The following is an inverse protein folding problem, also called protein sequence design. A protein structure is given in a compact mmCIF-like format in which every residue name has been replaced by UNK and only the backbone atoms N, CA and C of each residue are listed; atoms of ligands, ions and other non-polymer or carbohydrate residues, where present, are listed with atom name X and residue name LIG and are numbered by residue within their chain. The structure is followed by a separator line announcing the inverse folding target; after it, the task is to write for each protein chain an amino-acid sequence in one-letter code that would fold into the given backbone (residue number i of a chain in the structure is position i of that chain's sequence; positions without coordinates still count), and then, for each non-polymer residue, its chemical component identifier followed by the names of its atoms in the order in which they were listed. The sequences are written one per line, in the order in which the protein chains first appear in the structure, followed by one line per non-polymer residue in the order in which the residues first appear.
data_IF_744004794843
#
_entry.id   IF_744004794843
#
_cell.length_a   1.000
_cell.length_b   1.000
_cell.length_c   1.000
_cell.angle_alpha   90.00
_cell.angle_beta   90.00
_cell.angle_gamma   90.00
#
_symmetry.space_group_name_H-M   'P 1'
#
loop_
_entity.id
_entity.type
_entity.pdbx_description
1 polymer ?
#
# COMPACT_ATOMS: atom_id res chain seq x y z
N UNK A 1 -38.92 24.67 -43.01
CA UNK A 1 -40.22 23.75 -43.02
C UNK A 1 -40.03 23.04 -42.83
N UNK A 2 -40.48 21.78 -41.49
CA UNK A 2 -41.28 22.21 -40.87
C UNK A 2 -41.23 21.51 -39.30
N UNK A 3 -40.71 22.18 -38.48
CA UNK A 3 -41.29 22.26 -37.27
C UNK A 3 -41.96 20.60 -36.35
N UNK A 4 -40.64 20.33 -35.39
CA UNK A 4 -41.30 20.87 -33.84
C UNK A 4 -41.48 19.36 -32.96
N UNK A 5 -41.25 18.69 -32.16
CA UNK A 5 -41.24 19.41 -31.14
C UNK A 5 -40.32 19.17 -29.94
N UNK A 6 -39.77 19.92 -29.44
CA UNK A 6 -38.97 20.01 -27.66
C UNK A 6 -40.15 19.36 -26.71
N UNK A 7 -39.72 18.16 -26.15
CA UNK A 7 -40.48 18.20 -24.73
C UNK A 7 -39.05 18.36 -23.40
N UNK A 8 -39.45 19.57 -22.70
CA UNK A 8 -38.29 19.82 -21.73
C UNK A 8 -38.39 18.69 -20.32
N UNK A 9 -37.35 18.23 -19.99
CA UNK A 9 -37.04 17.57 -18.57
C UNK A 9 -36.38 19.10 -17.77
N UNK A 10 -37.13 19.76 -16.75
CA UNK A 10 -37.20 20.35 -15.97
C UNK A 10 -36.55 19.32 -14.80
N UNK A 11 -35.10 19.79 -14.12
CA UNK A 11 -35.07 19.23 -13.23
C UNK A 11 -33.32 19.50 -12.68
N UNK A 12 -33.02 20.82 -11.95
CA UNK A 12 -31.62 20.74 -11.65
C UNK A 12 -31.17 19.52 -10.48
N UNK A 13 -30.13 18.96 -10.11
CA UNK A 13 -29.31 19.66 -9.22
C UNK A 13 -28.19 20.09 -9.73
N UNK A 14 -27.20 21.41 -9.39
CA UNK A 14 -26.40 21.71 -9.17
C UNK A 14 -25.68 21.29 -8.07
N UNK A 15 -24.53 20.19 -7.94
CA UNK A 15 -23.98 19.31 -7.03
C UNK A 15 -22.49 19.99 -7.58
N UNK A 16 -22.62 20.96 -7.68
CA UNK A 16 -20.67 21.50 -7.06
C UNK A 16 -19.79 20.39 -6.44
N UNK A 17 -19.30 19.57 -6.74
CA UNK A 17 -18.47 18.55 -6.30
C UNK A 17 -17.15 19.43 -6.45
N UNK A 18 -16.81 20.30 -5.44
CA UNK A 18 -15.55 21.15 -5.40
C UNK A 18 -14.23 19.89 -5.06
N UNK A 19 -13.93 19.12 -5.83
CA UNK A 19 -13.01 18.08 -5.70
C UNK A 19 -11.76 19.03 -5.33
N UNK A 20 -11.15 19.59 -4.63
CA UNK A 20 -9.80 20.08 -4.59
C UNK A 20 -8.86 19.07 -4.17
N UNK A 21 -8.59 18.32 -5.36
CA UNK A 21 -7.09 17.40 -5.68
C UNK A 21 -6.28 18.23 -5.42
N UNK A 22 -5.51 17.85 -4.10
CA UNK A 22 -4.18 18.65 -4.25
C UNK A 22 -3.63 17.21 -5.29
N UNK A 23 -2.59 18.33 -6.48
CA UNK A 23 -2.07 17.82 -7.49
C UNK A 23 -0.44 17.61 -7.14
N UNK A 24 -0.06 18.15 -6.09
CA UNK A 24 1.00 18.67 -5.40
C UNK A 24 1.04 18.20 -4.49
N UNK A 25 1.99 16.45 -4.33
CA UNK A 25 2.64 15.96 -3.38
C UNK A 25 4.05 16.44 -2.41
N UNK A 26 4.18 17.07 -1.39
CA UNK A 26 5.40 17.62 -1.54
C UNK A 26 5.88 15.99 -0.54
N UNK A 27 7.73 16.38 -0.73
CA UNK A 27 8.73 15.43 -0.25
C UNK A 27 8.80 15.90 1.69
N UNK A 28 8.12 14.71 2.10
CA UNK A 28 8.11 14.74 3.66
C UNK A 28 9.76 14.87 4.44
N UNK A 29 10.69 14.68 3.68
CA UNK A 29 11.59 14.26 3.98
C UNK A 29 13.03 15.34 4.12
N UNK A 30 13.74 16.30 4.49
CA UNK A 30 14.48 16.72 4.63
C UNK A 30 15.25 16.82 3.92
N UNK A 31 16.33 17.16 2.60
CA UNK A 31 17.62 17.03 1.63
C UNK A 31 18.19 16.14 2.33
N UNK A 32 18.89 15.51 2.10
CA UNK A 32 20.45 14.65 2.32
C UNK A 32 21.49 15.50 2.05
N UNK A 33 22.43 15.41 3.31
CA UNK A 33 23.81 15.96 3.25
C UNK A 33 24.56 14.90 2.82
N UNK A 34 25.70 14.70 1.83
CA UNK A 34 26.73 13.73 1.80
C UNK A 34 27.00 12.52 3.14
N UNK A 35 26.74 11.91 2.75
CA UNK A 35 27.52 10.81 3.92
C UNK A 35 28.51 9.22 3.51
N UNK A 36 29.46 9.34 4.33
CA UNK A 36 29.86 8.11 3.64
C UNK A 36 30.19 7.04 4.18
N UNK A 37 30.23 5.98 3.16
CA UNK A 37 29.61 4.33 3.65
C UNK A 37 31.14 3.89 4.22
N UNK A 38 31.03 3.16 6.05
CA UNK A 38 31.75 2.84 6.90
C UNK A 38 31.36 1.26 6.94
N UNK A 39 31.98 0.27 6.62
CA UNK A 39 31.60 -0.70 7.08
C UNK A 39 31.94 -1.22 8.20
N UNK A 40 31.13 -1.72 9.13
CA UNK A 40 31.23 -2.36 10.73
C UNK A 40 30.46 -3.58 10.95
N UNK A 41 31.31 -4.77 11.38
CA UNK A 41 30.61 -5.90 11.75
C UNK A 41 29.15 -6.16 12.51
N UNK A 42 28.17 -7.23 12.58
CA UNK A 42 27.27 -7.31 13.21
C UNK A 42 27.14 -7.93 14.08
N UNK A 43 26.63 -6.82 15.59
CA UNK A 43 26.29 -7.85 17.10
C UNK A 43 24.79 -7.99 16.64
N UNK A 44 24.34 -9.13 16.59
CA UNK A 44 23.20 -9.60 17.52
C UNK A 44 22.47 -9.23 18.87
N UNK A 45 21.53 -8.72 18.55
CA UNK A 45 21.03 -8.19 20.25
C UNK A 45 19.28 -8.69 20.27
N UNK A 46 19.53 -9.71 20.57
CA UNK A 46 18.46 -10.95 21.27
C UNK A 46 17.62 -10.07 22.44
N UNK A 47 15.88 -9.86 21.81
CA UNK A 47 15.69 -8.98 22.59
C UNK A 47 13.92 -10.12 23.05
N UNK A 48 13.51 -10.35 24.50
CA UNK A 48 12.16 -10.79 24.81
C UNK A 48 10.92 -10.62 24.39
N UNK A 49 10.02 -11.35 24.43
CA UNK A 49 9.18 -11.45 22.99
C UNK A 49 8.09 -10.67 23.91
N UNK A 50 7.77 -9.58 23.38
CA UNK A 50 6.65 -8.48 23.62
C UNK A 50 4.77 -8.76 23.33
N UNK A 51 4.20 -8.21 24.34
CA UNK A 51 2.99 -8.36 24.27
C UNK A 51 2.12 -7.78 22.53
N UNK A 52 2.78 -7.61 21.79
CA UNK A 52 2.60 -6.62 20.93
C UNK A 52 2.91 -7.41 19.21
N UNK A 53 3.83 -8.79 19.52
CA UNK A 53 3.34 -9.58 18.12
C UNK A 53 2.31 -9.89 18.04
N UNK A 54 0.89 -9.97 18.87
CA UNK A 54 -0.53 -10.81 18.58
C UNK A 54 -1.38 -9.68 17.73
N UNK A 55 -0.73 -8.46 18.00
CA UNK A 55 -2.00 -7.40 17.54
C UNK A 55 -1.78 -7.44 16.02
N UNK A 56 -0.51 -7.38 15.07
CA UNK A 56 -0.27 -7.47 14.13
C UNK A 56 -0.73 -8.98 13.17
N UNK A 57 -0.52 -9.89 14.07
CA UNK A 57 -0.95 -11.18 13.81
C UNK A 57 -2.22 -11.16 13.54
N UNK A 58 -2.83 -10.48 14.81
CA UNK A 58 -4.46 -10.45 14.29
C UNK A 58 -5.26 -9.65 13.38
N UNK A 59 -4.41 -8.23 12.65
CA UNK A 59 -5.22 -7.99 11.67
C UNK A 59 -4.71 -8.53 10.09
N UNK A 60 -3.48 -9.44 10.28
CA UNK A 60 -3.49 -10.05 9.06
C UNK A 60 -4.44 -10.91 9.14
N UNK A 61 -4.72 -11.55 10.34
CA UNK A 61 -5.69 -13.29 9.87
C UNK A 61 -6.78 -12.66 9.86
N UNK A 62 -7.04 -11.43 10.26
CA UNK A 62 -8.67 -10.85 9.86
C UNK A 62 -8.53 -10.98 8.82
N UNK A 63 -7.48 -10.09 7.57
CA UNK A 63 -7.46 -9.79 6.11
C UNK A 63 -7.71 -11.10 5.42
N UNK A 64 -7.20 -11.68 6.26
CA UNK A 64 -6.35 -13.48 4.87
C UNK A 64 -7.98 -14.16 5.09
N UNK A 65 -8.68 -14.37 6.82
CA UNK A 65 -9.89 -14.65 6.20
C UNK A 65 -10.80 -14.36 5.57
N UNK A 66 -11.14 -12.87 5.54
CA UNK A 66 -11.71 -12.06 4.58
C UNK A 66 -11.32 -12.13 3.20
N UNK A 67 -10.44 -12.64 2.50
CA UNK A 67 -9.60 -12.95 1.49
C UNK A 67 -10.25 -14.03 0.89
N UNK A 68 -9.92 -15.25 2.02
CA UNK A 68 -10.58 -16.47 1.41
C UNK A 68 -12.14 -16.52 1.20
N UNK A 69 -12.77 -15.66 1.91
CA UNK A 69 -14.11 -15.60 2.16
C UNK A 69 -14.65 -14.92 0.69
N UNK A 70 -13.95 -13.80 0.08
CA UNK A 70 -14.22 -13.42 -1.25
C UNK A 70 -13.48 -13.68 -2.38
N UNK A 71 -13.03 -14.10 -2.00
CA UNK A 71 -12.40 -15.37 -2.90
C UNK A 71 -12.42 -16.70 -2.95
N UNK A 72 -13.75 -17.12 -3.46
CA UNK A 72 -13.87 -18.68 -2.95
C UNK A 72 -13.11 -18.92 -4.39
N UNK A 73 -12.77 -20.41 -4.06
CA UNK A 73 -12.01 -21.59 -4.91
C UNK A 73 -12.87 -22.15 -5.80
N UNK A 74 -13.40 -21.94 -6.98
CA UNK A 74 -14.39 -22.65 -7.44
C UNK A 74 -14.63 -22.55 -9.07
N UNK A 75 -15.08 -22.54 -9.78
CA UNK A 75 -15.06 -22.96 -11.59
C UNK A 75 -15.49 -21.19 -11.85
N UNK A 76 -14.30 -20.88 -12.92
CA UNK A 76 -13.43 -21.91 -13.59
C UNK A 76 -12.37 -21.48 -12.87
N UNK A 77 -11.96 -23.03 -12.53
CA UNK A 77 -10.75 -23.15 -11.93
C UNK A 77 -9.18 -22.50 -12.35
N UNK A 78 -9.43 -23.23 -13.64
CA UNK A 78 -8.58 -22.39 -14.40
C UNK A 78 -7.87 -20.62 -14.15
N UNK A 79 -8.79 -19.64 -14.12
CA UNK A 79 -8.45 -18.31 -13.45
C UNK A 79 -8.46 -18.58 -11.72
N UNK A 80 -9.39 -18.98 -10.93
CA UNK A 80 -9.37 -18.83 -9.32
C UNK A 80 -7.99 -19.52 -9.29
N UNK A 81 -7.61 -20.79 -9.33
CA UNK A 81 -6.38 -21.24 -8.43
C UNK A 81 -5.14 -20.58 -8.47
N UNK A 82 -4.91 -19.72 -9.59
CA UNK A 82 -3.50 -18.89 -10.01
C UNK A 82 -3.80 -17.43 -9.02
N UNK A 83 -5.09 -17.31 -9.35
CA UNK A 83 -5.11 -16.07 -8.62
C UNK A 83 -5.02 -16.45 -6.90
N UNK A 84 -5.69 -17.37 -6.51
CA UNK A 84 -5.73 -17.73 -4.96
C UNK A 84 -4.29 -17.93 -4.81
N UNK A 85 -3.50 -18.69 -5.56
CA UNK A 85 -2.09 -19.16 -4.83
C UNK A 85 -1.25 -17.97 -4.81
N UNK A 86 -1.22 -17.05 -5.89
CA UNK A 86 -0.31 -15.97 -6.20
C UNK A 86 -0.73 -15.04 -4.87
N UNK A 87 -1.86 -14.38 -4.26
CA UNK A 87 -2.15 -13.63 -3.52
C UNK A 87 -1.84 -14.05 -2.15
N UNK A 88 -1.90 -15.32 -2.18
CA UNK A 88 -1.19 -16.05 -0.66
C UNK A 88 0.17 -16.59 -0.72
N UNK A 89 0.89 -16.01 -1.50
CA UNK A 89 1.89 -16.55 -1.81
C UNK A 89 2.87 -15.33 -1.56
N UNK A 90 1.75 -14.27 -2.15
CA UNK A 90 3.11 -12.86 -2.08
C UNK A 90 3.56 -12.73 -0.72
N UNK A 91 4.47 -12.04 -0.63
CA UNK A 91 5.14 -11.50 0.12
C UNK A 91 4.01 -10.62 1.39
N UNK A 92 4.47 -10.92 2.65
CA UNK A 92 3.33 -9.47 3.55
C UNK A 92 4.03 -8.76 3.57
N UNK A 93 3.10 -7.49 3.41
CA UNK A 93 3.38 -6.08 3.60
C UNK A 93 2.42 -5.68 4.42
N UNK A 94 3.64 -4.96 5.55
CA UNK A 94 2.40 -3.66 6.65
C UNK A 94 1.62 -2.86 6.06
N UNK A 95 1.65 -2.42 4.79
CA UNK A 95 0.95 -1.36 4.32
C UNK A 95 -0.84 -1.88 4.43
N UNK A 96 -1.38 -2.85 4.06
CA UNK A 96 -3.02 -3.65 4.87
C UNK A 96 -3.47 -3.51 5.88
N UNK A 97 -2.10 -4.03 7.16
CA UNK A 97 -2.27 -3.99 8.44
C UNK A 97 -2.78 -2.27 8.82
N UNK A 98 -2.02 -1.87 8.41
CA UNK A 98 -2.15 -0.65 9.14
C UNK A 98 -3.12 0.41 8.46
N UNK A 99 -3.77 0.00 6.77
CA UNK A 99 -4.53 0.38 6.70
C UNK A 99 -6.10 -0.21 7.96
N UNK A 100 -6.32 -1.02 8.39
CA UNK A 100 -7.11 -1.47 9.59
C UNK A 100 -6.77 -0.77 10.52
N UNK A 101 -5.24 -0.79 11.35
CA UNK A 101 -5.00 -0.40 12.44
C UNK A 101 -5.47 1.30 12.44
N UNK A 102 -5.58 2.47 11.15
CA UNK A 102 -5.70 3.38 10.97
C UNK A 102 -7.33 3.62 11.01
N UNK A 103 -7.91 2.53 10.49
CA UNK A 103 -9.53 3.02 10.72
C UNK A 103 -10.05 2.70 12.24
N UNK A 104 -9.61 1.67 12.75
CA UNK A 104 -9.66 1.27 14.23
C UNK A 104 -9.56 2.53 15.24
N UNK A 105 -8.47 2.85 15.01
CA UNK A 105 -7.88 4.45 15.33
C UNK A 105 -9.51 5.26 15.70
N UNK A 106 -9.70 5.53 14.25
CA UNK A 106 -10.75 6.68 14.27
C UNK A 106 -12.13 6.01 14.84
N UNK A 107 -12.78 5.24 13.97
CA UNK A 107 -14.43 4.34 14.25
C UNK A 107 -14.08 3.58 15.70
N UNK A 108 -13.16 3.07 16.43
CA UNK A 108 -13.08 1.75 16.90
C UNK A 108 -13.60 0.76 16.52
N UNK A 109 -13.82 0.87 15.28
CA UNK A 109 -14.22 -1.20 14.35
C UNK A 109 -13.23 -1.19 12.79
N UNK A 110 -12.21 -1.76 13.08
CA UNK A 110 -11.53 -2.09 12.06
C UNK A 110 -12.39 -2.73 11.12
N UNK A 111 -13.43 -3.23 11.40
CA UNK A 111 -14.06 -4.14 10.25
C UNK A 111 -14.54 -2.88 8.55
N UNK A 112 -14.43 -2.15 9.00
CA UNK A 112 -14.88 -0.49 8.10
C UNK A 112 -13.87 -0.47 7.24
N UNK A 113 -12.81 -0.81 7.83
CA UNK A 113 -11.60 -0.74 6.56
C UNK A 113 -11.19 -2.29 5.76
N UNK A 114 -11.94 -3.18 6.21
CA UNK A 114 -11.90 -4.61 5.84
C UNK A 114 -11.40 -4.69 4.02
N UNK A 115 -12.57 -4.06 3.35
CA UNK A 115 -12.53 -4.11 2.15
C UNK A 115 -11.29 -3.45 1.66
N UNK A 116 -11.15 -2.06 2.17
CA UNK A 116 -9.71 -1.69 1.48
C UNK A 116 -8.18 -2.27 2.15
N UNK A 117 -8.12 -2.67 3.23
CA UNK A 117 -7.12 -3.74 3.55
C UNK A 117 -7.29 -5.16 2.87
N UNK A 118 -8.10 -5.28 2.21
CA UNK A 118 -8.04 -7.11 1.32
C UNK A 118 -7.62 -6.13 0.03
N UNK A 119 -8.39 -5.00 -0.38
CA UNK A 119 -7.89 -4.13 -2.02
C UNK A 119 -6.49 -4.31 -2.05
N UNK A 120 -5.81 -3.43 -1.15
CA UNK A 120 -4.64 -3.18 -0.86
C UNK A 120 -3.44 -4.77 -1.27
N UNK A 121 -4.11 -5.48 -0.31
CA UNK A 121 -3.34 -7.35 -0.87
C UNK A 121 -3.37 -7.29 -2.05
N UNK A 122 -4.93 -7.35 -2.52
CA UNK A 122 -4.84 -7.76 -3.98
C UNK A 122 -3.64 -7.18 -5.17
N UNK A 123 -3.99 -5.76 -4.55
CA UNK A 123 -2.94 -5.33 -5.76
C UNK A 123 -1.46 -5.33 -5.43
N UNK A 124 -0.89 -5.39 -4.28
CA UNK A 124 0.24 -5.44 -3.88
C UNK A 124 0.98 -7.24 -4.54
N UNK A 125 -0.28 -8.10 -4.03
CA UNK A 125 0.30 -9.47 -5.02
C UNK A 125 0.22 -9.38 -6.22
N UNK A 126 -0.06 -8.12 -6.61
CA UNK A 126 -0.53 -8.31 -8.39
C UNK A 126 1.17 -7.52 -9.26
N UNK A 127 1.31 -6.98 -8.14
CA UNK A 127 2.53 -6.07 -8.41
C UNK A 127 3.48 -6.55 -8.07
N UNK A 128 3.72 -7.61 -6.96
CA UNK A 128 5.15 -8.78 -6.30
C UNK A 128 4.71 -9.73 -7.77
N UNK A 129 3.97 -9.99 -8.45
CA UNK A 129 3.50 -11.78 -9.40
C UNK A 129 4.21 -10.21 -10.70
N UNK A 130 3.96 -9.49 -11.25
CA UNK A 130 4.37 -8.62 -12.37
C UNK A 130 5.77 -8.77 -12.46
N UNK A 131 6.54 -8.33 -11.15
CA UNK A 131 8.10 -7.72 -10.78
C UNK A 131 8.68 -9.56 -10.77
N UNK A 132 8.14 -10.46 -10.46
CA UNK A 132 8.90 -11.68 -11.06
C UNK A 132 8.56 -12.54 -12.30
N UNK A 133 7.88 -11.60 -12.85
CA UNK A 133 8.21 -12.17 -14.12
C UNK A 133 9.49 -11.43 -14.98
N UNK A 134 9.84 -12.62 -15.94
CA UNK A 134 11.37 -12.64 -16.96
C UNK A 134 10.97 -11.04 -17.59
N UNK A 135 11.83 -10.25 -17.92
CA UNK A 135 12.12 -9.75 -19.21
C UNK A 135 12.46 -10.47 -20.59
N UNK A 136 12.96 -11.86 -20.56
CA UNK A 136 13.47 -12.02 -21.58
C UNK A 136 13.01 -13.81 -20.93
N UNK A 137 11.94 -14.53 -22.14
CA UNK A 137 11.86 -16.23 -21.76
C UNK A 137 12.87 -16.28 -22.09
N UNK A 138 13.44 -17.05 -20.55
CA UNK A 138 14.79 -18.00 -21.45
C UNK A 138 13.69 -19.27 -21.70
N UNK A 139 14.05 -19.89 -22.91
CA UNK A 139 13.63 -21.66 -22.71
C UNK A 139 13.65 -22.21 -21.71
N UNK A 140 12.38 -23.22 -20.95
CA UNK A 140 13.00 -24.13 -19.75
C UNK A 140 13.69 -25.35 -20.03
N UNK A 141 14.97 -24.58 -19.92
CA UNK A 141 16.24 -25.69 -19.85
C UNK A 141 16.53 -25.36 -18.10
N UNK A 142 16.40 -27.28 -17.99
CA UNK A 142 16.56 -28.09 -16.75
C UNK A 142 17.22 -27.11 -16.00
N UNK A 143 17.12 -26.83 -14.48
CA UNK A 143 17.45 -26.15 -13.81
C UNK A 143 18.96 -26.51 -13.03
N UNK A 144 20.33 -25.51 -13.84
CA UNK A 144 21.29 -25.49 -13.12
C UNK A 144 21.76 -24.59 -11.91
N UNK A 145 21.01 -24.28 -11.19
CA UNK A 145 21.39 -23.13 -9.70
C UNK A 145 19.97 -24.38 -8.58
N UNK A 146 20.29 -24.16 -7.21
CA UNK A 146 19.59 -24.55 -6.17
C UNK A 146 18.99 -23.74 -5.41
N UNK A 147 18.81 -22.39 -6.46
CA UNK A 147 18.33 -21.36 -5.61
C UNK A 147 17.22 -20.66 -6.64
N UNK A 148 16.52 -20.95 -7.73
CA UNK A 148 15.50 -20.93 -8.16
C UNK A 148 13.75 -21.34 -7.57
N UNK A 149 13.43 -20.32 -6.75
CA UNK A 149 11.92 -20.46 -6.57
C UNK A 149 11.11 -20.83 -7.58
N UNK A 150 10.57 -21.93 -7.74
CA UNK A 150 9.60 -22.67 -8.61
C UNK A 150 8.48 -22.01 -8.70
N UNK A 151 8.44 -21.49 -10.11
CA UNK A 151 7.50 -21.12 -10.19
C UNK A 151 6.43 -21.72 -10.35
N UNK A 152 5.16 -21.79 -10.30
CA UNK A 152 3.79 -21.74 -9.92
C UNK A 152 3.38 -22.59 -11.12
N UNK A 153 3.35 -21.33 -12.07
CA UNK A 153 2.68 -21.15 -13.38
C UNK A 153 3.47 -20.24 -14.24
N UNK A 154 3.00 -20.47 -15.42
CA UNK A 154 3.45 -20.08 -16.85
C UNK A 154 4.02 -18.48 -16.64
N UNK A 155 4.59 -17.64 -16.98
CA UNK A 155 4.32 -16.68 -17.40
C UNK A 155 3.89 -15.55 -17.88
N UNK A 156 2.82 -16.45 -18.78
CA UNK A 156 1.64 -16.04 -19.35
C UNK A 156 0.36 -15.93 -18.23
N UNK A 157 0.28 -17.17 -17.52
CA UNK A 157 -0.81 -16.82 -16.57
C UNK A 157 -0.40 -16.12 -15.41
N UNK A 158 1.08 -16.03 -15.04
CA UNK A 158 1.32 -14.70 -13.94
C UNK A 158 0.78 -13.93 -14.17
N UNK A 159 1.45 -13.08 -15.44
CA UNK A 159 0.89 -12.18 -16.03
C UNK A 159 -1.11 -11.52 -16.29
N UNK A 160 -1.38 -12.30 -16.53
CA UNK A 160 -3.06 -12.14 -16.96
C UNK A 160 -3.88 -12.24 -15.38
N UNK A 161 -2.80 -13.25 -14.13
CA UNK A 161 -3.50 -13.52 -12.79
C UNK A 161 -3.34 -11.91 -12.09
N UNK A 162 -2.17 -10.92 -12.58
CA UNK A 162 -1.82 -10.04 -11.87
C UNK A 162 -2.92 -9.04 -12.43
N UNK A 163 -3.28 -8.75 -13.47
CA UNK A 163 -3.87 -8.18 -14.61
C UNK A 163 -5.54 -7.67 -13.69
N UNK A 164 -5.86 -9.57 -13.57
CA UNK A 164 -7.14 -9.78 -12.71
C UNK A 164 -7.67 -9.52 -11.32
N UNK A 165 -5.97 -9.28 -10.83
CA UNK A 165 -6.33 -9.27 -9.01
C UNK A 165 -6.11 -7.62 -9.24
N UNK A 166 -6.21 -6.63 -10.00
CA UNK A 166 -6.18 -5.39 -9.89
C UNK A 166 -7.23 -5.11 -9.61
N UNK A 167 -8.15 -5.45 -10.93
CA UNK A 167 -9.91 -4.78 -10.95
C UNK A 167 -10.32 -5.54 -9.93
N UNK A 168 -10.50 -6.72 -9.74
CA UNK A 168 -10.77 -7.30 -8.46
C UNK A 168 -10.65 -7.01 -6.86
N UNK A 169 -9.87 -6.26 -6.90
CA UNK A 169 -9.33 -5.08 -5.72
C UNK A 169 -10.87 -3.71 -5.34
N UNK A 170 -10.76 -3.22 -6.86
CA UNK A 170 -11.94 -2.34 -6.89
C UNK A 170 -12.97 -2.78 -7.15
N UNK A 171 -13.24 -3.90 -7.24
CA UNK A 171 -14.58 -4.53 -7.10
C UNK A 171 -14.89 -4.49 -6.15
N UNK A 172 -13.88 -4.86 -5.08
CA UNK A 172 -14.03 -5.42 -3.62
C UNK A 172 -14.66 -4.04 -2.93
N UNK A 173 -14.23 -3.08 -3.23
CA UNK A 173 -13.59 -2.02 -2.34
C UNK A 173 -15.12 -1.13 -3.25
N UNK A 174 -15.85 -1.35 -4.41
CA UNK A 174 -16.88 -0.99 -5.15
C UNK A 174 -18.01 -1.44 -4.53
N UNK A 175 -18.34 -2.95 -4.10
CA UNK A 175 -18.96 -3.80 -3.29
C UNK A 175 -19.64 -3.20 -1.89
N UNK A 176 -18.06 -2.99 -1.18
CA UNK A 176 -18.37 -2.39 0.31
C UNK A 176 -18.84 -0.85 0.10
N UNK A 177 -19.48 -0.49 -0.68
CA UNK A 177 -20.92 0.87 -0.85
C UNK A 177 -22.26 -0.13 0.26
N UNK A 178 -22.52 0.99 1.32
CA UNK A 178 -23.56 0.37 1.88
C UNK A 178 -24.39 1.81 1.98
N UNK A 179 -25.37 1.93 1.08
CA UNK A 179 -26.44 2.88 0.52
C UNK A 179 -27.10 3.16 2.64
N UNK A 180 -26.87 2.39 3.67
CA UNK A 180 -27.90 2.34 5.14
C UNK A 180 -26.22 3.30 5.44
N UNK A 181 -25.20 2.97 5.08
CA UNK A 181 -24.18 3.98 6.25
C UNK A 181 -23.74 5.02 5.22
N UNK A 182 -24.11 5.35 4.39
CA UNK A 182 -23.80 6.69 3.48
C UNK A 182 -21.95 7.11 3.21
N UNK A 183 -21.86 5.71 2.83
CA UNK A 183 -20.02 5.75 3.00
C UNK A 183 -19.62 6.32 1.38
N UNK A 184 -20.65 5.85 0.19
CA UNK A 184 -20.01 6.00 -1.33
C UNK A 184 -19.29 6.86 -1.57
N UNK A 185 -19.15 8.17 -0.97
CA UNK A 185 -18.25 9.28 -1.02
C UNK A 185 -16.65 8.93 -0.57
N UNK A 186 -16.16 7.86 0.57
CA UNK A 186 -15.53 7.75 1.67
C UNK A 186 -14.91 6.77 0.72
N UNK A 187 -15.58 5.62 0.02
CA UNK A 187 -15.30 4.76 -0.86
C UNK A 187 -14.84 5.29 -2.38
N UNK A 188 -15.55 5.65 -2.74
CA UNK A 188 -14.91 7.17 -3.72
C UNK A 188 -13.44 7.18 -4.06
N UNK A 189 -13.33 8.29 -2.54
CA UNK A 189 -11.89 8.69 -2.21
C UNK A 189 -10.81 7.75 -2.06
N UNK A 190 -11.72 6.34 -1.41
CA UNK A 190 -10.19 5.30 -1.17
C UNK A 190 -9.81 4.82 -2.83
N UNK A 191 -10.84 4.67 -3.51
CA UNK A 191 -10.37 4.13 -5.22
C UNK A 191 -9.98 5.32 -5.55
N UNK A 192 -9.61 6.31 -5.26
CA UNK A 192 -9.17 7.72 -5.82
C UNK A 192 -7.77 7.55 -5.19
N UNK A 193 -7.49 7.71 -3.63
CA UNK A 193 -6.25 7.41 -3.16
C UNK A 193 -5.62 6.02 -3.27
N UNK A 194 -5.77 5.01 -3.80
CA UNK A 194 -5.10 3.65 -4.14
C UNK A 194 -4.97 3.51 -5.48
N UNK A 195 -5.65 3.64 -6.77
CA UNK A 195 -5.32 4.11 -7.95
C UNK A 195 -4.37 4.90 -8.21
N UNK A 196 -3.85 6.05 -7.02
CA UNK A 196 -3.10 7.08 -7.46
C UNK A 196 -1.50 6.49 -7.06
N UNK A 197 -1.96 5.92 -5.90
CA UNK A 197 -0.96 5.17 -5.05
C UNK A 197 0.23 4.19 -6.16
N UNK A 198 -0.67 2.63 -6.37
CA UNK A 198 -0.60 2.52 -7.53
C UNK A 198 -0.27 2.31 -8.89
N UNK A 199 -0.27 4.07 -9.12
CA UNK A 199 -0.46 4.29 -10.43
C UNK A 199 0.94 4.97 -10.71
N UNK A 200 0.89 5.72 -12.10
CA UNK A 200 2.01 6.50 -12.68
C UNK A 200 2.81 7.12 -11.86
N UNK A 201 2.45 7.76 -11.03
CA UNK A 201 2.83 8.71 -9.71
C UNK A 201 3.31 8.02 -8.45
N UNK A 202 3.20 7.01 -8.60
CA UNK A 202 3.32 5.92 -7.05
C UNK A 202 4.30 4.78 -7.39
N UNK A 203 3.39 3.73 -6.98
CA UNK A 203 4.40 2.39 -7.37
C UNK A 203 5.37 2.22 -8.38
N UNK A 204 4.55 2.70 -9.63
CA UNK A 204 4.70 2.32 -11.57
C UNK A 204 6.20 3.19 -11.30
N UNK A 205 6.17 4.45 -10.93
CA UNK A 205 6.84 5.46 -11.46
C UNK A 205 8.06 4.67 -10.77
N UNK A 206 8.20 4.36 -9.31
CA UNK A 206 9.02 3.67 -8.47
C UNK A 206 9.72 2.66 -9.06
N UNK A 207 9.04 1.66 -9.52
CA UNK A 207 9.36 0.32 -10.30
C UNK A 207 10.34 1.21 -11.78
N UNK A 208 9.38 1.70 -12.48
CA UNK A 208 10.50 2.52 -13.74
C UNK A 208 11.66 2.86 -13.51
N UNK A 209 11.70 3.55 -12.15
CA UNK A 209 12.99 4.30 -11.97
C UNK A 209 14.12 3.11 -11.79
N UNK A 210 13.62 2.11 -10.87
CA UNK A 210 14.34 0.98 -9.98
C UNK A 210 14.69 0.30 -11.55
N UNK A 211 14.13 -0.13 -12.42
CA UNK A 211 14.96 -0.28 -13.47
C UNK A 211 15.65 0.29 -14.49
N UNK A 212 15.55 1.49 -14.44
CA UNK A 212 16.74 2.51 -15.07
C UNK A 212 17.82 2.93 -14.13
N UNK A 213 17.46 2.36 -13.03
CA UNK A 213 18.96 2.12 -12.09
C UNK A 213 19.60 0.99 -12.37
N UNK A 214 18.85 0.13 -12.53
CA UNK A 214 19.88 -1.41 -12.49
C UNK A 214 20.65 -1.43 -13.73
N UNK A 215 20.49 -0.52 -14.84
CA UNK A 215 20.77 -0.87 -16.18
C UNK A 215 22.03 0.43 -16.41
N UNK A 216 22.43 0.98 -15.81
CA UNK A 216 22.64 2.28 -15.65
C UNK A 216 24.20 2.18 -14.45
N UNK A 217 25.28 1.92 -15.07
CA UNK A 217 26.64 2.67 -14.75
C UNK A 217 26.99 3.80 -13.39
N UNK A 218 26.28 4.42 -13.26
CA UNK A 218 26.56 6.06 -12.63
C UNK A 218 27.10 5.87 -11.68
N UNK A 219 27.73 7.20 -10.83
CA UNK A 219 28.44 7.39 -9.65
C UNK A 219 27.68 7.73 -8.49
N UNK A 220 28.01 7.03 -7.17
CA UNK A 220 27.90 6.97 -5.73
C UNK A 220 27.15 8.13 -5.40
N UNK A 221 26.94 9.07 -5.75
CA UNK A 221 26.40 10.66 -4.73
C UNK A 221 24.81 10.52 -5.90
N UNK A 222 24.75 10.36 -7.03
CA UNK A 222 23.27 9.95 -7.58
C UNK A 222 22.65 8.64 -7.45
N UNK A 223 23.30 8.03 -6.82
CA UNK A 223 22.56 6.94 -6.41
C UNK A 223 21.50 6.88 -5.35
N UNK A 224 22.23 7.27 -4.26
CA UNK A 224 21.59 7.56 -2.57
C UNK A 224 20.29 8.02 -3.18
N UNK A 225 20.53 9.59 -3.30
CA UNK A 225 18.95 10.68 -3.88
C UNK A 225 17.62 9.71 -4.96
N UNK A 226 18.66 9.17 -5.69
CA UNK A 226 17.50 8.03 -6.61
C UNK A 226 17.12 7.15 -5.78
N UNK A 227 17.55 6.51 -4.77
CA UNK A 227 17.27 5.45 -3.97
C UNK A 227 16.12 6.39 -3.19
N UNK A 228 16.19 7.13 -2.37
CA UNK A 228 15.14 7.71 -1.22
C UNK A 228 13.78 8.07 -2.33
N UNK A 229 14.37 8.77 -4.00
CA UNK A 229 13.04 8.86 -4.53
C UNK A 229 11.97 7.76 -4.71
N UNK A 230 12.68 6.37 -5.11
CA UNK A 230 12.06 5.70 -5.41
C UNK A 230 11.42 4.81 -3.90
N UNK A 231 11.96 4.73 -3.05
CA UNK A 231 11.48 4.60 -1.44
C UNK A 231 10.17 5.24 -0.89
N UNK A 232 10.29 6.48 -1.50
CA UNK A 232 9.59 7.53 -1.17
C UNK A 232 7.93 7.47 -2.11
N UNK A 233 8.34 6.49 -3.34
CA UNK A 233 6.82 6.05 -3.97
C UNK A 233 6.13 4.68 -3.79
N UNK A 234 7.50 4.07 -3.65
CA UNK A 234 6.95 2.63 -3.32
C UNK A 234 6.61 2.74 -1.64
N UNK A 235 7.53 2.04 -0.87
CA UNK A 235 7.07 2.12 0.29
C UNK A 235 6.83 2.59 1.04
N UNK A 236 6.63 4.44 0.70
CA UNK A 236 6.42 5.67 1.68
C UNK A 236 5.35 5.72 1.29
N UNK A 237 4.86 6.10 -0.01
CA UNK A 237 3.68 5.85 -0.44
C UNK A 237 2.91 4.93 -0.52
N UNK A 238 3.01 3.83 -0.19
CA UNK A 238 2.29 2.66 -0.34
C UNK A 238 1.39 2.84 0.92
N UNK A 239 2.34 2.91 2.00
CA UNK A 239 2.10 2.93 3.46
C UNK A 239 1.11 4.21 4.03
N UNK A 240 1.62 5.47 3.76
CA UNK A 240 0.35 6.33 3.18
C UNK A 240 -0.93 5.79 2.74
N UNK A 241 -0.67 5.50 1.76
CA UNK A 241 -2.07 5.06 1.22
C UNK A 241 -2.78 4.49 1.88
N UNK A 242 -2.06 3.31 2.58
CA UNK A 242 -2.81 2.31 3.35
C UNK A 242 -3.46 2.71 4.24
N UNK A 243 -2.86 4.25 5.35
CA UNK A 243 -3.19 4.62 6.45
C UNK A 243 -4.03 5.37 6.20
N UNK A 244 -3.86 6.29 4.79
CA UNK A 244 -4.96 7.50 4.87
C UNK A 244 -6.56 7.19 3.87
N UNK A 245 -6.53 5.44 3.37
CA UNK A 245 -7.79 4.93 3.76
C UNK A 245 -8.09 4.18 4.41
N UNK A 246 -7.69 4.16 5.53
CA UNK A 246 -8.21 3.50 6.99
C UNK A 246 -9.05 4.45 7.72
N UNK A 247 -7.91 5.89 7.97
CA UNK A 247 -8.92 7.16 7.95
C UNK A 247 -9.84 7.10 7.35
N UNK A 248 -9.81 7.50 5.79
CA UNK A 248 -11.18 8.38 5.70
C UNK A 248 -12.12 6.96 5.84
N UNK A 249 -12.14 5.56 5.67
CA UNK A 249 -13.37 4.69 5.93
C UNK A 249 -13.90 5.05 7.34
N UNK A 250 -12.82 4.70 8.65
CA UNK A 250 -13.02 5.30 10.10
C UNK A 250 -14.06 6.57 10.30
N UNK A 251 -14.11 7.63 8.87
CA UNK A 251 -14.63 8.58 9.51
C UNK A 251 -13.57 10.09 9.72
N UNK A 252 -12.39 9.85 9.74
CA UNK A 252 -11.66 11.08 10.18
C UNK A 252 -12.06 12.47 9.49
N UNK A 253 -11.76 13.27 10.03
CA UNK A 253 -11.53 14.78 9.69
C UNK A 253 -10.40 14.75 8.67
N UNK A 254 -10.89 15.73 7.91
CA UNK A 254 -9.39 15.92 6.67
C UNK A 254 -8.10 15.95 7.53
N UNK A 255 -7.81 16.48 8.89
CA UNK A 255 -6.54 16.97 9.29
C UNK A 255 -6.38 15.31 10.05
N UNK A 256 -7.01 14.45 10.63
CA UNK A 256 -6.82 13.09 11.28
C UNK A 256 -6.43 12.53 10.17
N UNK A 257 -6.83 12.62 8.83
CA UNK A 257 -6.35 11.84 7.37
C UNK A 257 -4.84 12.17 7.16
N UNK A 258 -4.38 13.80 7.26
CA UNK A 258 -3.46 14.09 6.97
C UNK A 258 -2.38 13.52 7.49
N UNK A 259 -2.80 14.07 9.02
CA UNK A 259 -1.86 12.93 10.27
C UNK A 259 -1.35 11.64 9.83
N UNK A 260 -2.44 11.01 9.69
CA UNK A 260 -2.54 9.17 9.48
C UNK A 260 -1.84 9.08 8.37
N UNK A 261 -1.97 10.09 7.01
CA UNK A 261 -1.41 9.77 5.81
C UNK A 261 0.37 9.88 6.01
N UNK A 262 0.66 10.73 6.87
CA UNK A 262 2.35 11.38 7.29
C UNK A 262 2.86 10.14 8.37
N UNK A 263 2.17 9.93 9.14
CA UNK A 263 2.28 8.69 10.14
C UNK A 263 2.34 7.78 8.92
N UNK A 264 1.72 7.13 8.13
CA UNK A 264 1.98 6.14 7.16
C UNK A 264 3.25 6.25 6.31
N UNK A 265 3.66 7.51 5.62
CA UNK A 265 4.80 7.67 5.13
C UNK A 265 5.61 7.41 5.94
N UNK A 266 6.34 8.11 6.92
CA UNK A 266 6.99 7.74 7.58
C UNK A 266 7.36 6.02 7.89
N UNK A 267 6.17 5.69 8.33
CA UNK A 267 6.11 4.26 8.74
C UNK A 267 7.16 3.09 7.57
N UNK A 268 6.56 3.80 6.40
CA UNK A 268 7.47 3.20 4.84
C UNK A 268 8.47 3.25 4.77
N UNK A 269 8.98 4.78 4.95
CA UNK A 269 10.37 5.32 4.69
C UNK A 269 11.04 4.52 5.60
N UNK A 270 10.71 4.31 7.33
CA UNK A 270 11.66 3.15 8.09
C UNK A 270 11.77 1.81 6.89
N UNK A 271 10.61 1.26 6.64
CA UNK A 271 10.75 0.14 6.12
C UNK A 271 11.60 -0.24 4.98
N UNK A 272 11.38 1.25 4.36
CA UNK A 272 12.69 1.23 2.83
C UNK A 272 13.54 1.55 3.26
N UNK A 273 14.22 2.34 4.17
CA UNK A 273 15.59 2.52 4.62
C UNK A 273 16.37 1.57 5.73
N UNK A 274 15.01 0.32 6.12
CA UNK A 274 15.81 -0.93 6.98
C UNK A 274 16.11 -1.66 5.96
N UNK A 275 15.67 -1.88 4.89
CA UNK A 275 15.46 -2.46 4.04
C UNK A 275 16.99 -2.48 2.92
N UNK A 276 17.05 -1.30 2.94
CA UNK A 276 18.54 -0.11 1.45
C UNK A 276 19.73 -0.40 3.00
N UNK A 277 19.19 -0.78 4.10
CA UNK A 277 20.82 -0.45 4.64
C UNK A 277 21.08 1.08 5.33
N UNK A 278 20.11 1.92 5.22
CA UNK A 278 20.30 3.23 6.11
C UNK A 278 19.89 3.55 7.23
N UNK A 279 20.84 3.05 8.18
CA UNK A 279 20.39 2.99 9.68
C UNK A 279 20.14 4.00 10.70
N UNK A 280 21.08 5.27 9.85
CA UNK A 280 21.50 6.32 10.91
C UNK A 280 20.37 7.45 10.75
N UNK A 281 19.67 7.31 9.61
CA UNK A 281 18.49 8.21 9.30
C UNK A 281 17.15 7.41 10.10
N UNK A 282 17.12 6.44 10.21
CA UNK A 282 15.97 5.41 10.59
C UNK A 282 15.28 6.22 12.32
N UNK A 283 16.17 7.04 12.97
CA UNK A 283 15.86 7.46 14.42
C UNK A 283 15.03 8.83 14.48
N UNK A 284 15.55 9.88 13.43
CA UNK A 284 15.13 10.97 12.60
C UNK A 284 13.28 10.56 12.36
N UNK A 285 13.06 9.49 11.06
CA UNK A 285 12.13 9.65 10.48
C UNK A 285 10.92 8.74 11.87
N UNK A 286 11.54 8.06 12.65
CA UNK A 286 10.60 7.32 14.05
C UNK A 286 10.61 8.62 14.99
N UNK A 287 10.92 9.58 15.21
CA UNK A 287 10.80 10.78 15.84
C UNK A 287 9.74 11.68 15.09
N UNK A 288 9.95 11.87 13.70
CA UNK A 288 8.48 12.13 12.81
C UNK A 288 7.40 11.17 12.67
N UNK A 289 7.38 10.45 12.62
CA UNK A 289 5.96 8.91 13.16
C UNK A 289 5.41 9.20 14.18
N UNK A 290 6.40 9.31 15.39
CA UNK A 290 5.68 9.86 16.86
C UNK A 290 5.21 10.89 16.33
N UNK A 291 5.77 11.86 16.03
CA UNK A 291 4.87 13.46 16.50
C UNK A 291 3.66 13.29 15.63
N UNK A 292 3.66 12.76 14.44
CA UNK A 292 1.96 12.36 13.89
C UNK A 292 0.58 11.57 14.82
N UNK A 293 1.55 10.78 15.37
CA UNK A 293 0.72 10.06 16.41
C UNK A 293 0.33 10.47 17.72
N UNK A 294 1.68 11.64 18.59
CA UNK A 294 0.95 12.57 19.45
C UNK A 294 -0.05 13.65 19.14
N UNK A 295 -0.86 13.75 18.34
CA UNK A 295 -2.14 14.62 17.91
C UNK A 295 -3.02 13.66 18.44
N UNK A 296 -3.10 12.45 17.93
CA UNK A 296 -4.20 11.73 18.00
C UNK A 296 -4.14 11.79 20.10
N UNK A 297 -3.11 11.08 20.46
CA UNK A 297 -2.91 10.94 21.81
C UNK A 297 -3.24 12.06 22.80
N UNK A 298 -2.99 13.81 22.35
CA UNK A 298 -3.62 14.78 22.83
C UNK A 298 -5.10 14.59 22.47
N UNK A 299 -5.50 14.05 21.64
CA UNK A 299 -7.30 13.99 21.45
C UNK A 299 -8.25 12.92 21.94
N UNK A 300 -7.53 12.12 23.09
CA UNK A 300 -7.50 11.43 23.76
C UNK A 300 -7.93 9.87 23.21
N UNK A 301 -7.22 9.48 21.94
CA UNK A 301 -7.17 8.39 21.02
C UNK A 301 -6.11 7.21 21.68
N UNK A 302 -6.60 6.29 21.81
CA UNK A 302 -5.34 5.20 22.39
C UNK A 302 -4.51 5.07 20.81
N UNK A 303 -3.09 5.43 21.39
CA UNK A 303 -2.31 5.08 20.29
C UNK A 303 -1.45 4.39 20.47
N UNK A 304 -1.37 3.23 21.13
CA UNK A 304 -0.57 2.26 21.74
C UNK A 304 -0.52 1.05 20.30
N UNK A 305 -1.50 0.57 20.09
CA UNK A 305 -1.43 -0.13 19.00
C UNK A 305 -0.91 -0.14 17.68
N UNK A 306 -1.45 1.11 17.58
CA UNK A 306 -1.04 1.43 16.02
C UNK A 306 0.33 2.16 16.21
N UNK A 307 0.90 2.69 17.47
CA UNK A 307 2.14 3.05 17.56
C UNK A 307 3.35 1.83 17.21
N UNK A 308 2.83 0.32 17.49
CA UNK A 308 4.12 -0.63 17.18
C UNK A 308 3.98 -0.94 16.08
N UNK A 309 3.63 -0.21 14.79
CA UNK A 309 4.26 -0.10 13.44
C UNK A 309 5.43 0.62 13.26
N UNK A 310 5.99 1.50 14.22
CA UNK A 310 7.18 2.07 14.45
C UNK A 310 8.06 1.00 14.43
N UNK A 311 7.99 0.33 15.89
CA UNK A 311 8.89 -0.30 16.44
C UNK A 311 8.98 -1.54 15.85
N UNK A 312 8.35 -2.43 14.78
CA UNK A 312 8.36 -3.35 13.75
C UNK A 312 9.33 -3.30 12.44
N UNK A 313 9.61 -2.49 12.70
CA UNK A 313 10.63 -2.37 11.13
C UNK A 313 11.82 -1.40 11.65
#
# INVERSE_FOLDING_TARGET
MVVGSMLHINGKPTVHFSCKSNHDRPSYIPKPTAVKMTTITTTTITTAPSILQPYWASLQADIEAHLKHVMPYKDPLVVFEPMHHLVFSAPRTTVPALCLAAGELLSGDRHQAMAAASALVLLLAANHTHEQIPSKPKPMSRPKSNTMSFRAFSPGIELMTGDGLIPFGFELLSRSCDSVQENSDRVLRVIIEISRAVGSKGLIDAQYKKKLLSESDGGESCHVERIMDIMEKNEGGLHACGASCGAVLGGGSEEEIERLRKFGFYVGMIQGMVNEGFWEEVEVVKDLAFKELQYFKDNNRDVDAISSFIIHV
#
